data_IF_725310051332
#
_entry.id   IF_725310051332
#
_cell.length_a   1.000
_cell.length_b   1.000
_cell.length_c   1.000
_cell.angle_alpha   90.00
_cell.angle_beta   90.00
_cell.angle_gamma   90.00
#
_symmetry.space_group_name_H-M   'P 1'
#
loop_
_entity.id
_entity.type
_entity.pdbx_description
1 polymer ?
#
# COMPACT_ATOMS: atom_id res chain seq x y z
N UNK A 1 -17.33 -1.83 0.55
CA UNK A 1 -18.34 -1.11 -0.58
C UNK A 1 -19.63 -1.68 -0.69
N UNK A 2 -20.11 -2.80 -0.24
CA UNK A 2 -21.81 -2.94 -0.49
C UNK A 2 -22.53 -2.22 0.96
N UNK A 3 -21.64 -2.32 2.02
CA UNK A 3 -22.38 -1.34 2.89
C UNK A 3 -22.51 0.17 2.81
N UNK A 4 -21.33 0.23 2.47
CA UNK A 4 -22.17 1.92 2.31
C UNK A 4 -22.43 2.24 1.18
N UNK A 5 -22.75 1.36 -0.01
CA UNK A 5 -23.82 2.03 -0.90
C UNK A 5 -24.97 1.42 -0.38
N UNK A 6 -25.56 0.48 0.40
CA UNK A 6 -26.75 0.51 1.24
C UNK A 6 -27.41 1.44 2.00
N UNK A 7 -26.51 1.74 2.66
CA UNK A 7 -26.61 2.80 3.94
C UNK A 7 -26.91 3.75 2.96
N UNK A 8 -26.23 4.41 2.51
CA UNK A 8 -26.30 6.12 1.92
C UNK A 8 -26.85 5.94 0.58
N UNK A 9 -27.73 4.79 -0.04
CA UNK A 9 -28.27 4.92 -1.33
C UNK A 9 -27.50 5.34 -2.70
N UNK A 10 -25.94 5.05 -2.69
CA UNK A 10 -25.31 5.68 -3.22
C UNK A 10 -24.53 4.77 -4.33
N UNK A 11 -24.34 4.30 -5.54
CA UNK A 11 -23.58 4.01 -6.02
C UNK A 11 -22.05 3.97 -6.26
N UNK A 12 -20.97 3.60 -4.58
CA UNK A 12 -20.05 3.82 -4.39
C UNK A 12 -18.86 3.65 -5.61
N UNK A 13 -19.31 2.52 -6.37
CA UNK A 13 -18.24 2.16 -7.30
C UNK A 13 -18.31 3.21 -8.56
N UNK A 14 -19.05 3.30 -8.93
CA UNK A 14 -19.86 4.61 -9.65
C UNK A 14 -19.06 5.72 -9.51
N UNK A 15 -19.42 6.55 -8.27
CA UNK A 15 -18.54 7.49 -8.46
C UNK A 15 -17.15 7.51 -8.06
N UNK A 16 -16.59 6.40 -7.53
CA UNK A 16 -15.12 5.87 -7.80
C UNK A 16 -14.64 5.94 -8.87
N UNK A 17 -15.16 5.51 -10.09
CA UNK A 17 -15.00 5.81 -11.37
C UNK A 17 -15.20 6.73 -12.22
N UNK A 18 -16.09 7.77 -11.37
CA UNK A 18 -16.15 9.25 -11.83
C UNK A 18 -15.11 10.25 -11.54
N UNK A 19 -14.31 9.57 -10.51
CA UNK A 19 -12.93 10.08 -9.97
C UNK A 19 -12.02 9.87 -10.46
N UNK A 20 -11.90 8.62 -11.55
CA UNK A 20 -10.66 7.87 -12.11
C UNK A 20 -10.02 8.72 -12.87
N UNK A 21 -10.03 9.82 -13.42
CA UNK A 21 -9.16 10.76 -13.75
C UNK A 21 -8.22 11.40 -13.01
N UNK A 22 -8.25 11.33 -11.82
CA UNK A 22 -7.28 11.84 -10.36
C UNK A 22 -6.38 11.08 -10.06
N UNK A 23 -7.00 9.49 -10.89
CA UNK A 23 -5.72 8.63 -10.08
C UNK A 23 -4.46 8.45 -10.45
N UNK A 24 -3.56 9.20 -10.06
CA UNK A 24 -2.45 9.09 -10.81
C UNK A 24 -0.94 8.52 -10.10
N UNK A 25 -0.01 7.83 -10.44
CA UNK A 25 0.73 7.18 -9.74
C UNK A 25 2.13 8.56 -9.05
N UNK A 26 2.53 8.61 -8.07
CA UNK A 26 3.02 9.53 -7.54
C UNK A 26 4.38 9.57 -8.15
N UNK A 27 4.42 10.84 -8.30
CA UNK A 27 6.44 11.44 -8.67
C UNK A 27 7.50 10.02 -8.35
N UNK A 28 8.39 9.72 -9.30
CA UNK A 28 9.29 8.75 -8.78
C UNK A 28 8.81 7.37 -8.53
N UNK A 29 7.69 7.10 -7.85
CA UNK A 29 7.50 6.03 -7.72
C UNK A 29 7.48 4.60 -8.62
N UNK A 30 7.09 5.13 -10.16
CA UNK A 30 7.29 4.02 -10.93
C UNK A 30 8.89 4.09 -11.09
N UNK A 31 9.43 4.45 -11.39
CA UNK A 31 10.90 4.53 -11.55
C UNK A 31 11.72 4.17 -9.91
N UNK A 32 10.93 3.87 -8.92
CA UNK A 32 11.38 2.87 -7.95
C UNK A 32 11.33 1.45 -8.21
N UNK A 33 9.17 1.77 -8.07
CA UNK A 33 8.69 -0.19 -8.28
C UNK A 33 9.56 -0.96 -9.53
N UNK A 34 9.98 0.35 -10.73
CA UNK A 34 10.63 -0.83 -11.49
C UNK A 34 11.98 -1.32 -11.38
N UNK A 35 12.89 -0.18 -10.59
CA UNK A 35 14.43 -0.83 -10.08
C UNK A 35 14.12 -1.88 -9.09
N UNK A 36 13.20 -2.10 -8.36
CA UNK A 36 12.73 -3.30 -7.10
C UNK A 36 12.47 -4.25 -8.00
N UNK A 37 11.60 -4.19 -9.21
CA UNK A 37 11.20 -5.44 -10.16
C UNK A 37 12.79 -5.79 -10.86
N UNK A 38 13.60 -4.66 -11.27
CA UNK A 38 14.68 -5.09 -12.03
C UNK A 38 15.61 -6.02 -11.06
N UNK A 39 15.15 -6.16 -9.74
CA UNK A 39 16.19 -6.06 -8.83
C UNK A 39 15.97 -7.58 -8.43
N UNK A 40 16.59 -8.30 -7.63
CA UNK A 40 16.27 -10.27 -6.90
C UNK A 40 15.51 -9.90 -5.68
N UNK A 41 14.96 -8.42 -5.51
CA UNK A 41 13.73 -8.56 -3.94
C UNK A 41 12.55 -9.14 -4.85
N UNK A 42 11.74 -9.76 -3.94
CA UNK A 42 9.91 -9.96 -3.96
C UNK A 42 9.46 -8.54 -3.76
N UNK A 43 8.42 -7.77 -4.64
CA UNK A 43 7.52 -6.88 -4.39
C UNK A 43 6.28 -7.09 -4.00
N UNK A 44 5.32 -7.15 -2.99
CA UNK A 44 4.21 -7.36 -2.79
C UNK A 44 3.63 -6.28 -2.41
N UNK A 45 2.51 -5.64 -3.38
CA UNK A 45 1.45 -4.45 -2.66
C UNK A 45 0.81 -5.31 -2.05
N UNK A 46 0.61 -4.69 -0.91
CA UNK A 46 -0.19 -4.85 0.42
C UNK A 46 -1.47 -3.52 0.73
N UNK A 47 -2.63 -3.78 0.38
CA UNK A 47 -3.72 -2.55 0.47
C UNK A 47 -4.43 -3.17 1.38
N UNK A 48 -5.45 -1.68 2.09
CA UNK A 48 -6.59 -1.94 2.73
C UNK A 48 -7.91 -1.42 2.16
N UNK A 49 -7.79 -1.03 0.73
CA UNK A 49 -8.51 -1.02 0.00
C UNK A 49 -9.57 -2.34 -0.41
N UNK A 50 -10.51 -1.69 -0.95
CA UNK A 50 -11.84 -3.74 -1.74
C UNK A 50 -11.22 -3.40 -2.85
N UNK A 51 -11.04 -4.63 -3.41
CA UNK A 51 -10.60 -5.30 -4.76
C UNK A 51 -10.99 -4.43 -6.04
N UNK A 52 -12.43 -4.29 -5.85
CA UNK A 52 -12.94 -2.82 -7.16
C UNK A 52 -12.11 -1.77 -7.07
N UNK A 53 -11.66 -1.22 -5.90
CA UNK A 53 -10.84 -0.23 -6.02
C UNK A 53 -9.17 -0.14 -6.16
N UNK A 54 -8.60 -1.10 -5.91
CA UNK A 54 -7.27 -1.52 -6.59
C UNK A 54 -7.22 -1.93 -8.07
N UNK A 55 -8.42 -2.55 -8.57
CA UNK A 55 -8.67 -3.15 -9.61
C UNK A 55 -8.48 -1.52 -10.74
N UNK A 56 -9.24 -0.82 -10.22
CA UNK A 56 -9.81 0.72 -10.81
C UNK A 56 -8.09 1.61 -11.15
N UNK A 57 -7.17 1.67 -9.95
CA UNK A 57 -6.37 2.21 -9.29
C UNK A 57 -5.44 1.60 -10.42
N UNK A 58 -5.52 0.34 -10.41
CA UNK A 58 -4.12 -0.82 -11.49
C UNK A 58 -4.71 -0.68 -12.98
N UNK A 59 -5.73 -0.94 -13.14
CA UNK A 59 -6.22 -0.25 -14.57
C UNK A 59 -5.84 0.84 -14.51
N UNK A 60 -5.59 2.20 -14.39
CA UNK A 60 -5.09 3.68 -14.76
C UNK A 60 -4.02 3.60 -14.75
N UNK A 61 -3.29 3.00 -13.82
CA UNK A 61 -1.78 3.13 -13.68
C UNK A 61 -0.79 2.33 -14.17
N UNK A 62 -1.63 0.88 -14.57
CA UNK A 62 -0.23 0.07 -15.29
C UNK A 62 0.46 -0.37 -14.24
N UNK A 63 0.72 -0.06 -13.36
CA UNK A 63 2.04 -0.27 -11.73
C UNK A 63 1.65 -1.99 -11.23
N UNK A 64 0.64 -2.52 -11.67
CA UNK A 64 0.68 -3.96 -11.53
C UNK A 64 1.83 -4.95 -11.84
N UNK A 65 2.14 -4.58 -12.88
CA UNK A 65 3.13 -5.52 -13.81
C UNK A 65 5.19 -5.30 -12.72
N UNK A 66 4.52 -4.34 -11.31
CA UNK A 66 6.04 -4.41 -11.30
C UNK A 66 5.63 -5.31 -9.44
N UNK A 67 4.66 -5.53 -9.58
CA UNK A 67 4.79 -6.80 -8.28
C UNK A 67 4.24 -7.78 -8.33
N UNK A 68 4.67 -9.15 -7.64
CA UNK A 68 4.99 -10.50 -7.67
C UNK A 68 3.32 -10.74 -7.32
N UNK A 69 2.93 -10.35 -6.47
CA UNK A 69 2.01 -10.10 -5.89
C UNK A 69 0.83 -9.56 -5.53
N UNK A 70 -0.66 -9.51 -5.36
CA UNK A 70 -1.48 -8.04 -5.29
C UNK A 70 -2.21 -8.45 -4.28
N UNK A 71 -2.17 -8.16 -2.67
CA UNK A 71 -2.88 -8.31 -1.35
C UNK A 71 -3.73 -7.16 -0.98
N UNK A 72 -5.17 -7.64 -1.08
CA UNK A 72 -6.09 -6.89 -0.40
C UNK A 72 -6.15 -7.60 0.94
N UNK A 73 -6.36 -6.46 1.83
CA UNK A 73 -7.12 -7.11 3.18
C UNK A 73 -8.14 -7.87 3.43
N UNK A 74 -8.83 -6.95 2.27
CA UNK A 74 -10.41 -7.84 2.04
C UNK A 74 -10.49 -9.50 1.60
N UNK A 75 -9.14 -9.89 0.96
CA UNK A 75 -8.76 -11.11 0.82
C UNK A 75 -8.79 -12.07 2.09
N UNK A 76 -7.98 -11.62 2.89
CA UNK A 76 -7.59 -12.26 4.44
C UNK A 76 -8.94 -11.60 5.19
N UNK A 77 -10.18 -10.83 5.24
CA UNK A 77 -11.14 -10.56 6.24
C UNK A 77 -10.44 -9.53 7.29
N UNK A 78 -8.89 -9.28 7.19
CA UNK A 78 -8.44 -8.76 8.35
C UNK A 78 -7.36 -7.38 7.96
N UNK A 79 -7.96 -6.27 8.49
CA UNK A 79 -7.31 -5.03 8.09
C UNK A 79 -5.48 -4.99 8.29
N UNK A 80 -4.69 -4.06 7.53
CA UNK A 80 -3.20 -4.21 8.26
C UNK A 80 -2.95 -4.04 9.34
N UNK A 81 -3.49 -3.10 9.78
CA UNK A 81 -3.73 -2.87 11.40
C UNK A 81 -3.46 -3.92 12.42
N UNK A 82 -4.27 -5.07 12.12
CA UNK A 82 -4.35 -6.52 12.47
C UNK A 82 -3.42 -7.21 12.68
N UNK A 83 -2.56 -8.12 13.63
CA UNK A 83 -1.69 -9.07 13.46
C UNK A 83 -2.41 -10.49 12.99
N UNK A 84 -3.39 -10.56 12.72
CA UNK A 84 -3.83 -12.01 11.78
C UNK A 84 -3.82 -11.55 10.30
N UNK A 85 -3.41 -10.37 9.86
CA UNK A 85 -3.84 -9.81 8.30
C UNK A 85 -1.88 -10.47 8.34
N UNK A 86 -1.10 -9.82 8.98
CA UNK A 86 0.38 -10.24 9.01
C UNK A 86 0.57 -11.80 8.95
N UNK A 87 0.10 -12.66 10.04
CA UNK A 87 -0.14 -13.99 9.79
C UNK A 87 -0.24 -14.80 8.75
N UNK A 88 -1.70 -14.50 8.03
CA UNK A 88 -2.07 -14.59 7.33
C UNK A 88 -1.64 -14.60 5.72
N UNK A 89 -0.75 -13.26 5.58
CA UNK A 89 0.38 -12.70 4.41
C UNK A 89 1.23 -13.59 4.59
N UNK A 90 1.67 -13.94 5.96
CA UNK A 90 3.25 -14.67 5.84
C UNK A 90 2.64 -16.08 5.19
N UNK A 91 1.63 -16.64 5.44
CA UNK A 91 1.38 -17.92 5.23
C UNK A 91 1.25 -18.05 3.63
N UNK A 92 0.57 -16.97 2.80
CA UNK A 92 0.31 -17.22 1.92
C UNK A 92 1.06 -16.92 0.76
N UNK A 93 2.22 -15.82 1.09
CA UNK A 93 3.53 -15.53 0.59
C UNK A 93 4.54 -15.62 1.54
N UNK A 94 5.09 -16.58 1.71
CA UNK A 94 6.49 -17.24 2.77
C UNK A 94 7.44 -15.76 2.56
N UNK A 95 7.96 -15.57 3.96
CA UNK A 95 9.03 -14.32 3.60
C UNK A 95 9.82 -14.44 5.05
N UNK A 96 11.28 -13.80 5.29
CA UNK A 96 11.39 -13.69 6.60
C UNK A 96 11.42 -11.93 7.09
N UNK A 97 10.34 -12.17 7.99
CA UNK A 97 10.03 -10.53 8.31
C UNK A 97 11.16 -9.95 8.70
N UNK A 98 12.36 -10.23 9.33
CA UNK A 98 13.16 -9.18 9.81
C UNK A 98 14.03 -8.86 8.43
N UNK A 99 14.25 -9.48 7.62
CA UNK A 99 14.71 -9.27 6.48
C UNK A 99 13.20 -8.68 5.75
N UNK A 100 12.68 -7.64 5.69
CA UNK A 100 11.32 -7.49 5.47
C UNK A 100 11.43 -5.97 4.97
N UNK A 101 11.39 -5.23 4.11
CA UNK A 101 10.82 -3.69 4.14
C UNK A 101 9.30 -3.66 3.92
N UNK A 102 8.39 -2.56 4.96
CA UNK A 102 7.31 -2.43 5.08
C UNK A 102 7.23 -0.61 4.65
N UNK A 103 7.03 -0.44 3.01
CA UNK A 103 6.55 1.47 2.95
C UNK A 103 5.25 1.22 3.20
N UNK A 104 4.65 2.31 4.42
CA UNK A 104 3.63 2.81 4.16
C UNK A 104 3.36 4.03 4.90
N UNK A 105 2.09 4.46 4.47
CA UNK A 105 1.77 5.86 4.73
C UNK A 105 0.73 6.22 6.01
N UNK A 106 0.24 4.92 6.74
CA UNK A 106 -0.42 4.72 8.12
C UNK A 106 0.90 4.30 8.95
N UNK A 107 0.82 4.87 9.98
CA UNK A 107 1.73 4.81 11.53
C UNK A 107 0.98 4.00 12.05
N UNK A 108 -0.15 3.40 12.17
CA UNK A 108 -1.13 2.68 12.84
C UNK A 108 -0.39 1.41 12.07
N UNK A 109 -0.81 1.11 10.63
CA UNK A 109 0.18 -0.11 9.64
C UNK A 109 1.30 -0.55 10.05
N UNK A 110 2.28 0.90 10.20
CA UNK A 110 3.69 0.40 10.45
C UNK A 110 3.89 0.01 11.93
N UNK A 111 3.23 0.31 12.65
CA UNK A 111 3.07 -0.21 14.07
C UNK A 111 2.60 -1.50 14.49
N UNK A 112 1.95 -2.02 13.21
CA UNK A 112 1.15 -3.33 13.53
C UNK A 112 2.64 -4.02 12.70
N UNK A 113 2.77 -3.46 11.77
CA UNK A 113 4.52 -4.43 11.12
C UNK A 113 5.05 -4.79 12.24
N UNK A 114 5.49 -3.62 13.20
CA UNK A 114 6.22 -3.77 13.67
C UNK A 114 6.32 -4.69 15.01
N UNK A 115 5.19 -4.96 15.42
CA UNK A 115 5.05 -5.76 16.17
C UNK A 115 4.76 -7.18 15.42
N UNK A 116 4.58 -7.28 14.42
CA UNK A 116 4.68 -8.85 13.54
C UNK A 116 6.18 -9.10 13.43
N UNK A 117 7.06 -8.28 13.49
CA UNK A 117 8.74 -8.77 13.57
C UNK A 117 9.14 -8.24 12.26
N UNK A 118 8.35 -7.21 11.32
CA UNK A 118 9.10 -6.33 10.09
C UNK A 118 10.34 -5.81 10.71
N UNK A 119 11.42 -6.21 9.55
CA UNK A 119 12.84 -5.32 10.28
C UNK A 119 13.04 -4.18 9.71
N UNK A 120 11.93 -3.81 8.37
CA UNK A 120 12.63 -2.44 8.24
C UNK A 120 11.41 -1.81 7.87
N UNK A 121 11.02 -0.54 8.54
CA UNK A 121 9.75 0.26 8.05
C UNK A 121 9.91 1.70 7.69
N UNK A 122 9.03 2.04 7.03
CA UNK A 122 9.46 3.58 6.04
C UNK A 122 7.90 4.58 6.11
N UNK A 123 7.91 5.63 6.20
CA UNK A 123 6.99 6.50 6.36
C UNK A 123 7.11 7.39 4.98
N UNK A 124 5.62 7.22 4.37
CA UNK A 124 5.52 8.11 3.29
C UNK A 124 5.11 9.39 4.05
N UNK A 125 5.93 10.91 3.80
CA UNK A 125 5.60 11.72 4.05
C UNK A 125 4.74 12.47 4.26
N UNK A 126 4.63 12.41 2.76
CA UNK A 126 3.47 13.40 2.61
C UNK A 126 2.28 12.39 1.73
N UNK A 127 1.41 11.60 2.19
CA UNK A 127 0.58 10.75 1.79
C UNK A 127 -0.25 11.45 0.86
N UNK A 128 -0.94 12.30 1.03
CA UNK A 128 -1.52 13.33 0.49
C UNK A 128 -1.20 14.48 -0.50
N UNK A 129 -1.00 14.46 -1.60
CA UNK A 129 0.70 15.49 -2.35
C UNK A 129 -0.99 16.96 -2.09
N UNK A 130 -2.43 16.74 -1.86
CA UNK A 130 -2.67 18.53 -2.10
C UNK A 130 -3.00 18.85 -0.48
N UNK A 131 -2.03 18.31 0.46
CA UNK A 131 -1.93 18.47 1.76
C UNK A 131 -0.47 18.54 1.94
N UNK A 132 -0.46 19.50 3.37
CA UNK A 132 0.93 19.79 3.78
C UNK A 132 2.00 18.26 3.96
N UNK A 133 3.41 18.28 4.30
CA UNK A 133 3.89 17.07 4.50
C UNK A 133 3.58 17.22 5.97
N UNK A 134 3.47 15.31 6.56
CA UNK A 134 3.53 15.77 7.56
C UNK A 134 4.82 15.98 8.50
N UNK A 135 4.76 16.95 9.82
CA UNK A 135 6.02 17.59 10.26
C UNK A 135 7.02 16.08 10.77
N UNK A 136 6.73 14.93 11.36
CA UNK A 136 6.63 14.25 11.56
C UNK A 136 6.61 12.30 11.82
N UNK A 137 7.06 11.41 11.49
CA UNK A 137 6.73 10.10 11.16
C UNK A 137 7.11 9.36 11.89
N UNK A 138 7.69 9.66 13.46
CA UNK A 138 8.15 8.85 14.41
C UNK A 138 7.53 7.78 14.44
N UNK A 139 7.82 6.73 15.08
CA UNK A 139 9.68 6.63 15.00
C UNK A 139 10.10 6.00 13.67
N UNK A 140 9.09 6.30 12.85
CA UNK A 140 9.62 5.81 11.33
C UNK A 140 10.34 6.71 10.37
N UNK A 141 11.35 6.27 9.72
CA UNK A 141 12.12 7.24 9.10
C UNK A 141 11.40 7.21 7.78
N UNK A 142 11.61 8.68 7.49
CA UNK A 142 10.47 9.41 6.14
C UNK A 142 10.89 9.14 4.85
N UNK A 143 10.31 8.89 3.81
CA UNK A 143 10.41 8.91 2.00
C UNK A 143 9.63 10.35 1.85
N UNK A 144 10.52 10.89 1.62
CA UNK A 144 10.33 12.41 1.15
C UNK A 144 10.14 12.38 -0.95
N UNK A 145 10.86 11.69 -1.36
CA UNK A 145 11.20 11.54 -2.77
C UNK A 145 11.75 10.08 -2.78
N UNK A 146 10.75 9.36 -3.87
CA UNK A 146 10.98 8.03 -4.05
C UNK A 146 12.27 7.79 -4.86
N UNK A 147 13.16 8.60 -5.46
CA UNK A 147 14.00 9.19 -6.38
C UNK A 147 15.32 8.83 -5.20
N UNK A 148 15.30 9.35 -4.12
CA UNK A 148 16.07 9.04 -3.18
C UNK A 148 16.10 8.05 -2.47
N UNK A 149 15.58 7.27 -2.53
CA UNK A 149 15.74 5.82 -1.65
C UNK A 149 15.87 4.56 -2.95
N UNK A 150 16.19 5.14 -4.56
CA UNK A 150 16.57 4.07 -5.63
C UNK A 150 17.30 2.61 -4.93
N UNK A 151 17.12 1.61 -4.88
CA UNK A 151 17.89 0.41 -4.07
C UNK A 151 19.44 0.35 -5.12
#
# INVERSE_FOLDING_TARGET
>A
LDFWTRELGLNISALKRAAADRIAVRPGAEAFLAALADGPKRVIMVTNAHRDALDLKLERTGIDRYFDALVSSHDYGHAKEAQAFWRQLSHSHPFDPARALLVDDSLPVLHSGRLFGLGHLASIRQPDSSLPAREHTDPFPAIDDFLRVLP
#
